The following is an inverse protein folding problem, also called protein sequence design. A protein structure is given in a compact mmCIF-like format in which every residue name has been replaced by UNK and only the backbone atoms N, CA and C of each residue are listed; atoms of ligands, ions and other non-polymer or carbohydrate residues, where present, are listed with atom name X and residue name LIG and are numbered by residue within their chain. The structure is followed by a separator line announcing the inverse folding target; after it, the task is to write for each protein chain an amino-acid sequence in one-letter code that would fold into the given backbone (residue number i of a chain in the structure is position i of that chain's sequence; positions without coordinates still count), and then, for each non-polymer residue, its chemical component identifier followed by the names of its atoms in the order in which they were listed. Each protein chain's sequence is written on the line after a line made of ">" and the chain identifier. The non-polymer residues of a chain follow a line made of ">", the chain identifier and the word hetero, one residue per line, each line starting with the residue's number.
data_IF_694371809020
#
_entry.id   IF_694371809020
#
_cell.length_a   1.000
_cell.length_b   1.000
_cell.length_c   1.000
_cell.angle_alpha   90.00
_cell.angle_beta   90.00
_cell.angle_gamma   90.00
#
_symmetry.space_group_name_H-M   'P 1'
#
loop_
_entity.id
_entity.type
_entity.pdbx_description
1 polymer ?
#
# COMPACT_ATOMS: atom_id res chain seq x y z
N UNK A 1 -24.79 127.90 -5.84
CA UNK A 1 -25.79 128.41 -6.38
C UNK A 1 -26.00 130.08 -6.17
N UNK A 2 -25.45 130.83 -6.57
CA UNK A 2 -25.69 132.55 -6.13
C UNK A 2 -27.15 133.24 -5.88
N UNK A 3 -27.11 133.36 -4.18
CA UNK A 3 -28.71 133.97 -4.44
C UNK A 3 -28.52 135.23 -5.05
N UNK A 4 -29.68 135.10 -5.70
CA UNK A 4 -30.08 136.43 -6.30
C UNK A 4 -30.23 137.87 -5.73
N UNK A 5 -30.07 138.99 -5.65
CA UNK A 5 -30.20 140.04 -5.15
C UNK A 5 -31.37 140.44 -4.81
N UNK A 6 -31.60 140.61 -3.49
CA UNK A 6 -33.01 141.07 -3.06
C UNK A 6 -33.85 141.75 -3.79
N UNK A 7 -32.79 142.90 -4.04
CA UNK A 7 -33.74 144.35 -5.31
C UNK A 7 -33.17 144.24 -6.21
N UNK A 8 -33.68 144.43 -7.54
CA UNK A 8 -33.27 144.42 -8.77
C UNK A 8 -33.42 146.21 -9.02
N UNK A 9 -33.20 146.52 -10.21
CA UNK A 9 -32.48 147.96 -10.21
C UNK A 9 -34.37 148.75 -10.97
N UNK A 10 -35.06 147.83 -11.67
CA UNK A 10 -36.73 148.16 -11.94
C UNK A 10 -37.29 148.60 -10.80
N UNK A 11 -36.87 147.61 -9.75
CA UNK A 11 -37.55 148.22 -7.96
C UNK A 11 -36.85 149.67 -7.37
N UNK A 12 -35.47 149.95 -8.06
CA UNK A 12 -35.29 150.66 -7.90
C UNK A 12 -35.65 152.01 -8.11
N UNK A 13 -36.15 151.94 -9.56
CA UNK A 13 -36.98 152.44 -10.92
C UNK A 13 -38.40 152.75 -10.18
N UNK A 14 -38.85 152.02 -9.83
CA UNK A 14 -40.53 152.28 -9.57
C UNK A 14 -40.37 152.89 -7.92
N UNK A 15 -39.74 152.74 -7.04
CA UNK A 15 -39.59 153.58 -6.28
C UNK A 15 -39.05 155.05 -6.51
N UNK A 16 -38.23 155.32 -7.41
CA UNK A 16 -37.84 156.40 -7.83
C UNK A 16 -38.96 157.57 -8.48
N UNK A 17 -39.50 156.84 -9.07
CA UNK A 17 -40.71 157.54 -10.02
C UNK A 17 -42.05 157.56 -8.79
N UNK A 18 -42.30 156.96 -7.56
CA UNK A 18 -43.03 157.52 -6.38
C UNK A 18 -42.45 158.63 -5.51
N UNK A 19 -41.27 158.68 -5.68
CA UNK A 19 -40.56 159.67 -4.80
C UNK A 19 -40.70 161.18 -5.61
N UNK A 20 -40.51 160.81 -7.06
CA UNK A 20 -40.84 161.82 -8.30
C UNK A 20 -42.16 162.85 -7.69
N UNK A 21 -43.20 161.22 -8.23
CA UNK A 21 -44.64 161.80 -7.97
C UNK A 21 -45.22 162.55 -6.71
N UNK A 22 -44.24 162.02 -5.43
CA UNK A 22 -44.81 162.87 -4.35
C UNK A 22 -43.82 164.37 -3.81
N UNK A 23 -42.99 164.73 -4.82
CA UNK A 23 -41.93 166.23 -5.05
C UNK A 23 -41.07 165.72 -4.13
N UNK A 24 -40.60 164.20 -3.39
CA UNK A 24 -40.05 164.04 -2.80
C UNK A 24 -38.20 163.98 -2.97
N UNK A 25 -37.18 164.39 -2.44
CA UNK A 25 -36.20 164.29 -2.88
C UNK A 25 -35.42 162.91 -2.71
N UNK A 26 -34.88 162.39 -3.77
CA UNK A 26 -34.68 160.95 -3.98
C UNK A 26 -32.96 160.96 -3.81
N UNK A 27 -32.65 160.01 -2.32
CA UNK A 27 -31.84 159.27 -1.81
C UNK A 27 -31.79 158.16 -1.67
N UNK A 28 -30.96 157.23 -1.48
CA UNK A 28 -30.72 156.15 -1.30
C UNK A 28 -31.74 155.61 -0.07
N UNK A 29 -31.61 156.25 0.87
CA UNK A 29 -32.39 156.32 2.28
C UNK A 29 -34.38 155.87 1.84
N UNK A 30 -34.63 157.23 1.18
CA UNK A 30 -35.57 157.11 0.73
C UNK A 30 -36.05 156.09 -0.24
N UNK A 31 -35.11 155.55 -1.09
CA UNK A 31 -35.81 154.64 -2.03
C UNK A 31 -35.90 153.01 -0.77
N UNK A 32 -34.60 153.39 -0.24
CA UNK A 32 -34.83 151.95 0.76
C UNK A 32 -36.13 151.62 1.62
N UNK A 33 -36.55 153.41 2.31
CA UNK A 33 -37.68 153.61 2.53
C UNK A 33 -39.45 153.15 2.22
N UNK A 34 -39.62 153.13 0.40
CA UNK A 34 -40.29 152.52 -0.12
C UNK A 34 -40.07 151.16 -0.22
N UNK A 35 -38.92 150.57 -0.52
CA UNK A 35 -38.44 149.68 -0.85
C UNK A 35 -38.57 148.27 0.19
N UNK A 36 -38.81 148.60 1.45
CA UNK A 36 -38.88 148.23 3.02
C UNK A 36 -37.73 147.24 2.85
N UNK A 37 -36.69 146.92 1.96
CA UNK A 37 -35.59 146.22 2.18
C UNK A 37 -34.07 146.52 1.25
N UNK A 38 -33.26 146.08 1.53
CA UNK A 38 -32.46 146.58 0.47
C UNK A 38 -30.86 146.89 1.24
N UNK A 39 -29.85 146.89 0.40
CA UNK A 39 -28.61 147.22 1.15
C UNK A 39 -28.46 148.64 0.65
N UNK A 40 -28.12 149.62 1.71
CA UNK A 40 -27.67 151.08 0.97
C UNK A 40 -26.66 151.24 -0.04
N UNK A 41 -25.71 150.50 -0.38
CA UNK A 41 -24.72 150.00 -1.13
C UNK A 41 -25.10 150.07 -2.34
N UNK A 42 -25.97 148.77 -2.80
CA UNK A 42 -26.83 148.16 -3.30
C UNK A 42 -28.12 149.25 -4.50
N UNK A 43 -28.33 149.85 -3.92
CA UNK A 43 -29.41 151.13 -4.06
C UNK A 43 -28.68 152.25 -4.29
N UNK A 44 -27.61 152.29 -3.45
CA UNK A 44 -26.75 153.38 -4.17
C UNK A 44 -25.54 153.04 -5.49
N UNK A 45 -25.63 151.85 -6.00
CA UNK A 45 -25.18 151.30 -7.15
C UNK A 45 -26.13 151.80 -7.82
N UNK A 46 -27.52 151.37 -7.88
CA UNK A 46 -28.55 151.86 -8.94
C UNK A 46 -29.02 153.13 -8.84
N UNK A 47 -28.84 153.84 -8.03
CA UNK A 47 -29.04 154.90 -8.12
C UNK A 47 -28.49 155.73 -9.29
N UNK A 48 -27.16 156.15 -8.55
CA UNK A 48 -26.22 155.95 -9.81
C UNK A 48 -26.10 155.99 -11.17
N UNK A 49 -26.66 154.75 -11.59
CA UNK A 49 -26.66 154.31 -12.73
C UNK A 49 -28.02 154.97 -13.46
N UNK A 50 -29.37 155.06 -12.10
CA UNK A 50 -29.88 156.11 -13.12
C UNK A 50 -29.93 157.43 -13.22
N UNK A 51 -28.59 157.73 -12.98
CA UNK A 51 -28.33 159.53 -13.47
C UNK A 51 -28.64 160.44 -12.12
N UNK A 52 -29.11 159.96 -11.09
CA UNK A 52 -28.92 160.49 -9.76
C UNK A 52 -28.31 160.25 -8.79
N UNK A 53 -27.41 161.42 -8.32
CA UNK A 53 -26.09 161.90 -7.81
C UNK A 53 -25.79 161.22 -6.47
N UNK A 54 -25.50 160.40 -6.24
CA UNK A 54 -25.27 159.83 -4.73
C UNK A 54 -24.24 160.42 -4.40
N UNK A 55 -23.81 161.37 -4.33
CA UNK A 55 -23.02 162.06 -3.61
C UNK A 55 -23.25 162.05 -2.30
N UNK A 56 -22.61 161.29 -1.17
CA UNK A 56 -22.79 162.34 -0.25
C UNK A 56 -21.25 163.10 -0.32
N UNK A 57 -21.24 164.24 -0.79
CA UNK A 57 -20.41 165.51 -1.03
C UNK A 57 -19.87 165.99 -0.38
N UNK A 58 -19.11 165.34 0.82
CA UNK A 58 -18.63 166.28 2.04
C UNK A 58 -18.57 167.40 2.04
N UNK A 59 -18.81 167.89 0.77
CA UNK A 59 -19.22 169.54 0.89
C UNK A 59 -20.21 169.67 1.64
N UNK A 60 -21.09 169.69 2.36
CA UNK A 60 -22.23 169.46 3.34
C UNK A 60 -21.99 168.92 4.86
N UNK A 61 -21.06 168.43 5.59
CA UNK A 61 -20.74 167.46 6.13
C UNK A 61 -20.38 168.77 7.69
N UNK A 62 -21.48 168.70 8.36
CA UNK A 62 -20.81 169.94 10.19
C UNK A 62 -19.28 169.63 9.78
N UNK A 63 -18.34 171.15 10.28
CA UNK A 63 -17.27 170.69 10.58
C UNK A 63 -16.51 169.77 11.90
N UNK A 64 -17.93 168.94 12.55
CA UNK A 64 -18.05 167.95 13.55
C UNK A 64 -17.93 166.55 13.21
N UNK A 65 -18.54 165.86 11.84
CA UNK A 65 -18.28 164.67 11.08
C UNK A 65 -17.24 164.83 10.39
N UNK A 66 -16.64 166.20 9.97
CA UNK A 66 -15.26 165.49 9.36
C UNK A 66 -14.22 166.02 10.94
N UNK A 67 -14.27 166.31 11.60
CA UNK A 67 -13.69 166.03 12.89
C UNK A 67 -13.84 164.64 13.31
N UNK A 68 -14.96 164.14 13.28
CA UNK A 68 -14.55 162.60 14.12
C UNK A 68 -14.30 161.59 12.55
N UNK A 69 -14.62 161.82 11.47
CA UNK A 69 -14.00 161.37 10.65
C UNK A 69 -12.21 160.95 10.98
N UNK A 70 -12.15 162.17 10.54
CA UNK A 70 -10.27 162.05 10.55
C UNK A 70 -9.88 161.97 12.40
N UNK A 71 -10.58 161.64 13.41
CA UNK A 71 -10.84 161.38 14.53
C UNK A 71 -11.00 159.91 14.39
N UNK A 72 -11.60 159.37 13.97
CA UNK A 72 -12.14 157.27 13.74
C UNK A 72 -11.12 156.90 13.08
N UNK A 73 -10.38 157.69 11.49
CA UNK A 73 -10.06 156.95 10.58
C UNK A 73 -8.31 156.29 10.71
N UNK A 74 -7.76 157.00 11.67
CA UNK A 74 -6.43 156.17 12.22
C UNK A 74 -6.66 155.03 13.33
N UNK A 75 -7.59 155.34 13.76
CA UNK A 75 -8.73 153.80 14.61
C UNK A 75 -8.97 153.31 13.95
N UNK A 76 -9.70 153.24 13.04
CA UNK A 76 -9.91 151.80 11.99
C UNK A 76 -9.19 151.89 11.31
N UNK A 77 -8.05 152.27 11.06
CA UNK A 77 -6.76 151.73 10.08
C UNK A 77 -6.04 150.86 10.95
N UNK A 78 -5.53 151.17 12.34
CA UNK A 78 -4.97 150.41 13.43
C UNK A 78 -5.87 149.10 13.82
N UNK A 79 -7.53 149.44 13.73
CA UNK A 79 -8.05 147.70 14.10
C UNK A 79 -8.18 147.11 12.31
N UNK A 80 -8.04 147.67 11.52
CA UNK A 80 -8.11 146.73 10.16
C UNK A 80 -6.60 146.15 10.14
N UNK A 81 -5.57 146.81 10.13
CA UNK A 81 -3.91 146.46 10.57
C UNK A 81 -3.91 145.13 11.86
N UNK A 82 -4.69 145.74 12.75
CA UNK A 82 -4.56 144.32 13.79
C UNK A 82 -5.63 143.61 13.43
N UNK A 83 -6.82 143.73 13.13
CA UNK A 83 -7.47 142.53 12.39
C UNK A 83 -6.52 141.72 11.02
N UNK A 84 -5.72 142.12 10.07
CA UNK A 84 -5.20 141.36 9.12
C UNK A 84 -4.47 140.64 9.94
N UNK A 85 -3.11 141.29 10.88
CA UNK A 85 -1.87 140.55 11.46
C UNK A 85 -2.84 139.30 12.51
N UNK A 86 -4.01 139.19 13.09
CA UNK A 86 -4.53 138.56 14.11
C UNK A 86 -4.69 137.29 12.51
N UNK A 87 -5.48 137.41 11.56
CA UNK A 87 -5.45 136.42 9.91
C UNK A 87 -4.31 136.26 9.43
N UNK A 88 -3.17 136.98 9.61
CA UNK A 88 -2.10 136.42 9.29
C UNK A 88 -1.70 135.16 10.29
N UNK A 89 -1.38 135.72 11.59
CA UNK A 89 -1.15 134.51 12.84
C UNK A 89 -1.96 133.58 13.20
N UNK A 90 -3.49 133.63 12.47
CA UNK A 90 -4.28 132.34 12.51
C UNK A 90 -3.85 131.83 11.33
N UNK A 91 -4.07 131.82 10.07
CA UNK A 91 -3.58 131.48 9.07
C UNK A 91 -2.45 130.75 8.76
N UNK A 92 -0.80 131.45 9.27
CA UNK A 92 0.11 130.63 9.76
C UNK A 92 0.00 129.60 10.86
N UNK A 93 -0.64 129.68 11.78
CA UNK A 93 -1.02 128.22 12.75
C UNK A 93 -1.48 127.61 12.08
N UNK A 94 -2.61 128.14 11.29
CA UNK A 94 -3.50 126.65 10.51
C UNK A 94 -2.49 126.13 9.64
N UNK A 95 -1.58 126.83 8.80
CA UNK A 95 -0.94 126.05 7.60
C UNK A 95 0.28 125.12 8.63
N UNK A 96 0.78 125.63 9.50
CA UNK A 96 1.83 125.10 10.12
C UNK A 96 0.95 123.21 10.90
N UNK A 97 -0.27 124.09 11.70
CA UNK A 97 -1.13 122.37 11.83
C UNK A 97 -1.51 121.06 10.58
N UNK A 98 -1.56 122.10 9.41
CA UNK A 98 -2.21 121.15 8.14
C UNK A 98 -0.49 120.53 7.71
N UNK A 99 0.40 121.09 8.14
CA UNK A 99 2.12 120.47 7.54
C UNK A 99 2.03 119.34 8.25
N UNK A 100 1.85 119.43 9.62
CA UNK A 100 1.79 118.40 10.76
C UNK A 100 1.19 117.66 10.35
N UNK A 101 -0.17 117.73 9.87
CA UNK A 101 -0.79 116.56 10.19
C UNK A 101 -0.62 115.45 8.69
N UNK A 102 -0.20 116.51 7.58
CA UNK A 102 0.20 115.66 6.51
C UNK A 102 1.15 115.25 6.52
N UNK A 103 2.35 115.51 7.77
CA UNK A 103 3.06 114.85 7.49
C UNK A 103 2.93 113.51 8.30
N UNK A 104 2.09 113.17 9.47
CA UNK A 104 1.86 112.56 10.63
C UNK A 104 0.76 111.59 9.11
N UNK A 105 0.40 111.74 8.09
CA UNK A 105 -0.68 111.13 7.47
C UNK A 105 0.39 110.12 6.54
N UNK A 106 1.27 110.82 6.27
CA UNK A 106 2.46 110.03 5.41
C UNK A 106 3.20 109.61 6.09
N UNK A 107 3.06 109.60 7.34
CA UNK A 107 3.63 108.78 8.34
C UNK A 107 2.78 107.42 8.77
N UNK A 108 1.67 107.59 8.86
CA UNK A 108 0.66 106.11 8.84
C UNK A 108 0.71 106.09 7.91
N UNK A 109 0.70 106.52 6.60
CA UNK A 109 0.09 105.48 5.19
C UNK A 109 1.55 104.58 5.30
N UNK A 110 2.69 105.53 5.32
CA UNK A 110 4.15 104.41 5.36
C UNK A 110 3.77 102.90 6.35
N UNK A 111 3.74 103.58 7.71
CA UNK A 111 3.25 102.33 8.82
C UNK A 111 2.53 101.67 8.22
N UNK A 112 1.30 101.92 7.57
CA UNK A 112 -0.07 100.61 7.27
C UNK A 112 0.70 99.94 6.05
N UNK A 113 1.21 100.58 5.16
CA UNK A 113 1.63 99.99 4.39
C UNK A 113 3.20 98.79 4.67
N UNK A 114 3.68 98.95 5.78
CA UNK A 114 5.30 98.01 5.87
C UNK A 114 4.36 97.29 6.68
N UNK A 115 3.10 97.11 7.45
CA UNK A 115 2.32 96.21 8.33
C UNK A 115 1.94 95.47 7.21
N UNK A 116 1.28 96.09 6.29
CA UNK A 116 0.78 95.03 4.96
C UNK A 116 1.86 94.41 4.72
N UNK A 117 2.46 94.62 3.98
CA UNK A 117 3.99 93.83 3.56
C UNK A 117 4.09 92.64 4.18
N UNK A 118 3.89 92.82 5.71
CA UNK A 118 4.64 92.19 6.96
C UNK A 118 2.93 90.99 6.86
N UNK A 119 1.91 91.56 7.03
CA UNK A 119 0.93 90.40 6.67
C UNK A 119 0.64 89.80 5.34
N UNK A 120 1.20 89.97 4.00
CA UNK A 120 1.30 89.15 2.75
C UNK A 120 2.40 88.24 3.24
N UNK A 121 3.26 88.75 3.95
CA UNK A 121 4.65 87.69 4.23
C UNK A 121 4.24 86.68 4.84
N UNK A 122 3.42 86.80 5.73
CA UNK A 122 2.96 85.53 7.01
C UNK A 122 1.56 85.11 6.41
N UNK A 123 0.69 85.63 5.66
CA UNK A 123 0.20 84.81 4.46
C UNK A 123 0.53 83.93 3.61
N UNK A 124 1.93 84.36 2.89
CA UNK A 124 2.26 83.58 2.26
C UNK A 124 2.73 81.88 2.94
N UNK A 125 3.88 82.33 4.20
CA UNK A 125 4.21 81.37 5.07
C UNK A 125 2.71 80.89 5.69
N UNK A 126 1.98 81.08 5.95
CA UNK A 126 0.83 80.06 6.35
C UNK A 126 0.41 79.38 5.38
N UNK A 127 -0.34 80.00 4.61
CA UNK A 127 0.09 78.89 2.82
C UNK A 127 0.67 77.79 2.82
N UNK A 128 1.98 78.43 2.73
CA UNK A 128 3.39 76.85 2.49
C UNK A 128 2.86 76.28 3.43
N UNK A 129 3.10 76.42 4.61
CA UNK A 129 2.87 75.47 6.04
C UNK A 129 1.88 74.69 5.67
N UNK A 130 0.45 75.40 5.48
CA UNK A 130 -1.01 74.42 5.29
C UNK A 130 -0.38 73.28 4.61
N UNK A 131 0.06 73.55 3.06
CA UNK A 131 0.80 73.03 2.60
C UNK A 131 1.35 71.64 2.45
N UNK A 132 2.26 71.78 3.26
CA UNK A 132 3.25 71.35 3.60
C UNK A 132 1.89 70.12 5.01
N UNK A 133 2.06 71.05 5.54
CA UNK A 133 1.04 69.86 6.21
C UNK A 133 0.29 69.15 5.98
N UNK A 134 -0.59 69.50 4.89
CA UNK A 134 -1.49 68.22 4.28
C UNK A 134 -0.67 67.32 3.53
N UNK A 135 0.55 67.60 2.76
CA UNK A 135 1.31 66.55 2.11
C UNK A 135 1.88 65.82 3.45
N UNK A 136 2.22 66.10 4.69
CA UNK A 136 3.12 65.08 5.02
C UNK A 136 1.71 64.30 5.78
N UNK A 137 0.04 64.79 6.21
CA UNK A 137 -1.25 64.19 6.67
C UNK A 137 -1.17 63.05 5.26
N UNK A 138 -1.60 63.56 4.01
CA UNK A 138 -1.23 62.21 3.17
C UNK A 138 -0.71 61.31 2.82
N UNK A 139 1.04 61.43 3.31
CA UNK A 139 1.99 60.55 3.54
C UNK A 139 1.70 59.67 4.76
N UNK A 140 0.96 59.93 6.17
CA UNK A 140 0.73 59.39 7.14
C UNK A 140 -0.33 58.47 6.88
N UNK A 141 -1.29 58.62 6.28
CA UNK A 141 -2.62 58.06 6.05
C UNK A 141 -2.52 56.87 5.14
N UNK A 142 -1.34 57.40 4.04
CA UNK A 142 -0.45 56.32 2.83
C UNK A 142 -0.71 54.93 3.87
N UNK A 143 0.51 55.67 4.99
CA UNK A 143 2.06 54.58 5.89
C UNK A 143 0.80 54.10 6.85
N UNK A 144 -0.24 54.66 7.23
CA UNK A 144 -1.17 53.99 7.86
C UNK A 144 -2.28 52.43 7.32
N UNK A 145 -2.69 52.74 5.81
CA UNK A 145 -2.92 51.90 5.51
C UNK A 145 -1.98 50.83 5.52
N UNK A 146 -0.66 51.16 4.77
CA UNK A 146 0.19 50.08 4.24
C UNK A 146 0.73 49.10 5.71
N UNK A 147 0.82 49.86 7.00
CA UNK A 147 0.87 49.12 8.10
C UNK A 147 -0.39 48.10 8.45
N UNK A 148 -1.36 48.70 8.42
CA UNK A 148 -2.47 47.91 8.27
C UNK A 148 -2.73 46.53 7.71
N UNK A 149 -1.93 46.61 6.32
CA UNK A 149 -2.38 45.90 5.12
C UNK A 149 -1.05 44.91 5.46
N UNK A 150 0.41 45.31 6.06
CA UNK A 150 1.10 44.63 6.53
C UNK A 150 1.14 43.54 8.10
N UNK A 151 -0.02 44.12 8.89
CA UNK A 151 -0.49 43.42 10.11
C UNK A 151 -0.81 42.27 9.61
N UNK A 152 -2.34 42.63 8.78
CA UNK A 152 -3.09 41.61 8.19
C UNK A 152 -2.43 40.52 7.26
N UNK A 153 -1.20 40.92 6.58
CA UNK A 153 -0.41 39.76 6.20
C UNK A 153 0.26 39.14 6.79
N UNK A 154 0.89 39.27 8.01
CA UNK A 154 1.89 38.65 9.38
C UNK A 154 0.46 37.96 9.97
N UNK A 155 -0.80 38.41 10.30
CA UNK A 155 -1.65 37.53 11.06
C UNK A 155 -2.06 36.51 10.03
N UNK A 156 -2.40 36.93 8.73
CA UNK A 156 -2.17 35.78 8.06
C UNK A 156 -1.39 34.30 7.96
N UNK A 157 0.31 35.01 7.67
CA UNK A 157 1.12 33.73 7.95
C UNK A 157 1.19 33.57 8.93
N UNK A 158 0.90 34.09 10.34
CA UNK A 158 0.77 33.13 11.77
C UNK A 158 0.03 32.34 11.72
N UNK A 159 -1.67 31.85 10.73
CA UNK A 159 -2.47 31.17 11.12
C UNK A 159 -2.32 30.36 9.82
N UNK A 160 -1.47 30.53 8.82
CA UNK A 160 -1.07 29.54 7.90
C UNK A 160 0.03 28.96 8.64
N UNK A 161 0.88 29.14 9.18
CA UNK A 161 2.18 28.30 10.08
C UNK A 161 1.95 27.78 11.35
N UNK A 162 0.50 28.14 12.22
CA UNK A 162 0.02 27.39 13.21
C UNK A 162 -0.81 26.08 12.15
N UNK A 163 -1.40 26.14 11.59
CA UNK A 163 -2.26 25.25 10.61
C UNK A 163 -1.47 24.37 9.96
N UNK A 164 0.01 24.62 9.18
CA UNK A 164 0.94 23.75 8.96
C UNK A 164 1.54 22.94 9.89
N UNK A 165 1.48 23.52 11.33
CA UNK A 165 2.76 23.23 12.60
C UNK A 165 1.47 21.70 13.05
N UNK A 166 -0.01 22.40 13.06
CA UNK A 166 -1.27 21.41 13.16
C UNK A 166 -0.92 20.02 12.48
N UNK A 167 -1.16 20.10 11.08
CA UNK A 167 -0.65 18.79 9.93
C UNK A 167 0.62 18.43 10.45
N UNK A 168 2.09 19.07 10.37
CA UNK A 168 2.85 18.58 10.85
C UNK A 168 2.87 17.37 12.27
N UNK A 169 2.44 17.73 13.20
CA UNK A 169 2.41 17.13 14.32
C UNK A 169 1.47 16.16 13.92
N UNK A 170 -0.05 15.82 13.86
CA UNK A 170 -0.74 15.14 12.94
C UNK A 170 0.25 13.56 12.09
N UNK A 171 1.00 14.19 11.12
CA UNK A 171 1.65 13.24 10.52
C UNK A 171 2.74 12.40 11.20
N UNK A 172 3.33 13.42 11.97
CA UNK A 172 4.35 12.83 13.48
C UNK A 172 3.90 11.95 14.16
N UNK A 173 2.51 11.69 15.01
CA UNK A 173 1.77 10.67 15.45
C UNK A 173 1.73 9.96 14.35
N UNK A 174 0.75 9.80 13.14
CA UNK A 174 0.41 9.05 12.06
C UNK A 174 2.17 7.61 11.71
N UNK A 175 3.08 8.64 11.89
CA UNK A 175 4.12 8.00 11.72
C UNK A 175 5.15 7.57 12.40
N UNK A 176 4.75 7.57 13.78
CA UNK A 176 5.11 6.88 15.04
C UNK A 176 4.28 5.83 15.20
N UNK A 177 3.23 5.76 14.60
CA UNK A 177 2.03 4.44 14.95
C UNK A 177 2.59 3.86 14.20
N UNK A 178 2.48 4.10 12.69
CA UNK A 178 3.02 3.26 11.80
C UNK A 178 4.24 2.18 11.69
N UNK A 179 5.26 3.58 12.49
CA UNK A 179 6.41 2.78 13.03
C UNK A 179 6.09 1.57 14.05
N UNK A 180 5.17 1.62 15.00
CA UNK A 180 4.98 0.60 15.88
C UNK A 180 4.59 -0.45 15.62
N UNK A 181 3.79 -0.34 14.25
CA UNK A 181 3.13 -1.64 13.96
C UNK A 181 4.02 -2.18 13.00
N UNK A 182 4.81 -1.68 11.86
CA UNK A 182 6.08 -2.65 11.74
C UNK A 182 7.04 -3.20 12.80
N UNK A 183 7.11 -2.49 13.89
CA UNK A 183 7.71 -3.61 14.29
C UNK A 183 7.17 -4.35 14.85
N UNK A 184 6.01 -4.67 15.66
CA UNK A 184 5.18 -5.34 16.14
C UNK A 184 5.21 -6.51 14.92
N UNK A 185 4.83 -6.38 14.05
CA UNK A 185 4.93 -7.41 12.48
C UNK A 185 6.18 -8.10 12.50
N UNK A 186 7.11 -7.25 12.12
CA UNK A 186 8.24 -8.01 12.25
C UNK A 186 8.52 -8.88 13.08
N UNK A 187 8.32 -8.37 14.67
CA UNK A 187 8.66 -9.28 15.81
C UNK A 187 7.29 -10.61 15.76
N UNK A 188 6.38 -10.45 15.50
CA UNK A 188 5.71 -11.50 14.67
C UNK A 188 5.73 -12.45 13.53
N UNK A 189 6.60 -11.86 12.99
CA UNK A 189 6.72 -12.47 11.62
C UNK A 189 8.11 -13.32 12.41
N UNK A 190 8.77 -12.78 12.57
CA UNK A 190 9.94 -13.75 13.27
C UNK A 190 10.01 -14.62 14.08
N UNK A 191 8.65 -14.47 14.98
CA UNK A 191 8.59 -15.67 15.89
C UNK A 191 7.59 -17.05 14.89
N UNK A 192 6.66 -16.69 13.96
CA UNK A 192 5.93 -17.40 13.02
C UNK A 192 7.49 -18.18 12.26
N UNK A 193 8.63 -17.44 11.70
CA UNK A 193 9.50 -18.01 11.37
C UNK A 193 9.81 -19.27 12.05
N UNK A 194 10.74 -18.97 13.32
CA UNK A 194 10.89 -19.67 14.29
C UNK A 194 10.32 -20.59 14.42
N UNK A 195 8.77 -20.66 14.84
CA UNK A 195 8.18 -21.73 15.13
C UNK A 195 8.12 -22.42 13.90
N UNK A 196 7.78 -21.60 12.41
CA UNK A 196 7.99 -23.11 11.10
C UNK A 196 9.06 -23.72 11.17
N UNK A 197 10.47 -23.15 11.16
CA UNK A 197 11.89 -23.63 11.59
C UNK A 197 11.72 -24.86 12.56
N UNK A 198 11.16 -24.41 14.01
CA UNK A 198 11.49 -25.80 14.65
C UNK A 198 10.14 -27.02 14.31
N UNK A 199 9.28 -25.95 13.94
CA UNK A 199 8.13 -27.48 13.35
C UNK A 199 8.79 -27.85 12.40
N UNK A 200 9.29 -27.79 11.08
CA UNK A 200 10.16 -28.67 10.40
C UNK A 200 11.07 -29.30 10.54
N UNK A 201 12.42 -29.01 11.94
CA UNK A 201 13.15 -29.82 12.65
C UNK A 201 12.50 -30.78 12.56
N UNK A 202 11.36 -30.46 13.75
CA UNK A 202 10.88 -31.60 14.26
C UNK A 202 10.60 -32.73 13.62
N UNK A 203 9.54 -32.35 12.33
CA UNK A 203 9.48 -33.12 10.95
C UNK A 203 10.49 -34.05 10.41
N UNK A 204 11.52 -33.15 9.78
CA UNK A 204 12.73 -34.09 9.47
C UNK A 204 13.21 -35.20 10.51
N UNK A 205 13.01 -35.00 11.73
CA UNK A 205 13.66 -35.68 12.64
C UNK A 205 12.68 -36.83 12.66
N UNK A 206 11.24 -37.17 12.73
CA UNK A 206 10.53 -37.89 12.51
C UNK A 206 10.97 -38.66 11.30
N UNK A 207 10.95 -38.20 9.85
CA UNK A 207 10.98 -38.79 8.86
C UNK A 207 12.13 -40.07 8.87
N UNK A 208 13.18 -39.07 9.47
CA UNK A 208 14.98 -40.14 9.59
C UNK A 208 14.62 -41.07 10.18
N UNK A 209 14.02 -40.73 11.62
CA UNK A 209 13.32 -41.72 12.51
C UNK A 209 12.91 -42.94 11.89
N UNK A 210 11.59 -42.98 11.02
CA UNK A 210 10.70 -43.76 10.60
C UNK A 210 11.55 -44.31 8.70
N UNK A 211 12.12 -43.23 8.52
CA UNK A 211 13.15 -44.14 7.21
C UNK A 211 14.56 -44.74 7.95
N UNK A 212 14.62 -44.22 9.19
CA UNK A 212 16.36 -45.82 9.61
C UNK A 212 15.13 -46.95 10.23
N UNK A 213 14.17 -47.30 10.30
CA UNK A 213 13.27 -48.22 10.87
C UNK A 213 12.79 -48.94 9.97
N UNK A 214 12.41 -48.30 8.60
CA UNK A 214 12.27 -48.78 7.77
C UNK A 214 13.17 -49.94 7.10
N UNK A 215 14.57 -49.09 7.39
CA UNK A 215 15.47 -49.22 6.51
C UNK A 215 16.35 -50.97 7.11
N UNK A 216 16.08 -50.45 8.71
CA UNK A 216 16.57 -52.29 9.80
C UNK A 216 15.48 -53.38 9.11
N UNK A 217 13.80 -52.74 9.04
CA UNK A 217 12.50 -54.08 8.41
C UNK A 217 13.09 -54.52 7.29
N UNK A 218 13.33 -54.05 6.37
CA UNK A 218 13.60 -54.29 5.12
C UNK A 218 15.33 -55.23 5.34
N UNK A 219 16.36 -54.32 6.00
CA UNK A 219 17.40 -55.57 6.19
C UNK A 219 16.74 -57.00 7.06
N UNK A 220 16.09 -56.95 7.87
CA UNK A 220 15.67 -57.93 8.79
C UNK A 220 14.50 -58.66 7.83
N UNK A 221 13.97 -58.20 6.76
CA UNK A 221 13.04 -59.06 6.43
C UNK A 221 13.70 -59.73 4.90
N UNK A 222 14.95 -58.51 4.64
CA UNK A 222 15.40 -59.52 3.53
C UNK A 222 16.74 -60.62 4.24
N UNK A 223 17.48 -60.86 5.69
CA UNK A 223 17.86 -61.75 5.77
C UNK A 223 16.82 -62.70 6.35
N UNK A 224 15.66 -62.77 6.30
CA UNK A 224 14.68 -63.86 6.48
C UNK A 224 14.59 -64.57 5.26
N UNK A 225 14.22 -63.62 4.11
CA UNK A 225 13.94 -63.87 2.78
C UNK A 225 15.24 -64.97 2.24
N UNK A 226 16.49 -64.53 2.60
CA UNK A 226 17.85 -65.45 2.40
C UNK A 226 18.24 -66.92 2.88
N UNK A 227 17.44 -66.54 4.60
CA UNK A 227 17.58 -67.80 5.43
C UNK A 227 16.07 -68.53 4.72
N UNK A 228 14.93 -68.45 4.22
CA UNK A 228 13.72 -69.23 3.70
C UNK A 228 14.27 -69.71 2.33
N UNK A 229 15.08 -68.65 1.46
CA UNK A 229 15.91 -69.30 0.10
C UNK A 229 16.65 -70.75 0.29
N UNK A 230 17.64 -70.12 1.41
CA UNK A 230 18.63 -71.27 1.35
C UNK A 230 17.92 -72.66 2.38
N UNK A 231 16.79 -72.56 3.00
CA UNK A 231 15.95 -73.60 3.89
C UNK A 231 15.29 -74.18 2.78
N UNK A 232 14.97 -73.83 1.32
CA UNK A 232 14.25 -74.08 0.17
C UNK A 232 14.81 -74.71 -0.60
N UNK A 233 16.10 -74.61 -0.60
CA UNK A 233 17.36 -75.13 -1.94
C UNK A 233 17.56 -76.63 -0.95
N UNK A 234 17.84 -76.63 0.42
CA UNK A 234 18.38 -77.56 1.46
C UNK A 234 16.87 -78.30 1.16
N UNK A 235 15.65 -78.16 0.77
CA UNK A 235 14.58 -78.92 0.91
C UNK A 235 14.84 -79.87 -0.52
N UNK A 236 14.87 -78.46 -1.26
CA UNK A 236 14.93 -78.97 -3.13
C UNK A 236 15.88 -80.09 -3.46
N UNK A 237 17.01 -80.08 -2.79
CA UNK A 237 18.16 -81.07 -2.76
C UNK A 237 17.73 -82.35 -1.76
N UNK A 238 16.96 -82.08 -0.50
CA UNK A 238 16.55 -83.42 0.00
C UNK A 238 15.50 -84.69 -1.13
N UNK A 239 14.20 -83.20 -1.51
CA UNK A 239 13.39 -84.25 -2.43
C UNK A 239 14.81 -84.17 -3.55
N UNK A 240 15.43 -83.93 -4.44
CA UNK A 240 16.18 -84.71 -5.40
C UNK A 240 17.01 -86.01 -4.77
N UNK A 241 17.73 -86.06 -3.55
CA UNK A 241 18.30 -86.86 -3.29
C UNK A 241 17.05 -88.27 -3.13
N UNK A 242 15.87 -88.24 -2.24
CA UNK A 242 14.89 -89.38 -2.06
C UNK A 242 14.36 -90.00 -3.29
N UNK A 243 14.19 -88.67 -4.66
CA UNK A 243 14.01 -89.21 -6.27
C UNK A 243 14.63 -90.04 -6.51
N UNK A 244 16.21 -89.42 -6.54
CA UNK A 244 17.27 -91.09 -7.14
C UNK A 244 17.31 -92.28 -5.97
N UNK A 245 16.87 -92.23 -5.04
CA UNK A 245 16.95 -93.58 -3.61
C UNK A 245 15.72 -94.01 -4.58
N UNK A 246 14.71 -93.44 -4.79
CA UNK A 246 13.56 -94.21 -5.08
C UNK A 246 13.50 -94.58 -6.90
N UNK A 247 14.22 -93.86 -8.02
CA UNK A 247 14.57 -94.43 -8.88
C UNK A 247 15.80 -95.91 -8.83
N UNK A 248 16.49 -95.89 -7.50
CA UNK A 248 17.64 -97.45 -7.23
C UNK A 248 16.60 -98.14 -6.87
N UNK A 249 15.80 -98.17 -5.78
CA UNK A 249 15.05 -98.70 -5.25
C UNK A 249 13.70 -99.52 -6.49
N UNK A 250 13.66 -98.70 -7.16
CA UNK A 250 12.66 -99.26 -8.50
C UNK A 250 13.50 -100.33 -9.15
N UNK A 251 15.09 -99.78 -9.78
CA UNK A 251 15.71 -100.48 -10.47
C UNK A 251 16.06 -101.81 -9.95
N UNK A 252 16.36 -101.94 -8.62
CA UNK A 252 16.57 -102.94 -7.74
C UNK A 252 15.54 -104.19 -7.63
N UNK A 253 13.84 -103.38 -7.55
CA UNK A 253 12.32 -104.07 -7.38
C UNK A 253 12.42 -104.70 -9.32
N UNK A 254 12.78 -104.03 -10.49
CA UNK A 254 12.71 -104.56 -11.42
C UNK A 254 14.02 -105.74 -11.51
N UNK A 255 14.87 -105.38 -11.00
CA UNK A 255 15.86 -106.54 -11.22
C UNK A 255 15.25 -107.98 -10.58
N UNK A 256 15.28 -107.45 -9.43
CA UNK A 256 14.25 -109.24 -8.75
C UNK A 256 13.02 -109.37 -9.51
N UNK A 257 12.29 -108.84 -10.06
CA UNK A 257 11.28 -109.05 -10.53
C UNK A 257 11.56 -109.93 -11.60
N UNK A 258 12.71 -109.65 -12.32
CA UNK A 258 13.57 -110.19 -13.53
C UNK A 258 14.27 -112.02 -13.06
N UNK A 259 14.95 -111.81 -11.46
CA UNK A 259 15.36 -113.13 -11.24
C UNK A 259 13.25 -113.81 -10.69
N UNK A 260 12.79 -113.39 -10.54
CA UNK A 260 11.55 -113.97 -9.77
C UNK A 260 11.50 -114.94 -11.11
N UNK A 261 10.83 -113.97 -12.05
CA UNK A 261 10.45 -114.84 -13.68
C UNK A 261 11.29 -116.05 -13.95
N UNK A 262 13.07 -115.68 -14.02
CA UNK A 262 13.76 -116.81 -14.26
C UNK A 262 13.74 -117.92 -13.66
N UNK A 263 13.56 -117.59 -11.93
CA UNK A 263 13.19 -118.67 -11.29
C UNK A 263 12.03 -119.43 -11.21
N UNK A 264 10.99 -118.96 -11.89
CA UNK A 264 9.81 -119.30 -12.39
C UNK A 264 10.13 -120.39 -13.74
N UNK A 265 10.62 -119.64 -14.64
CA UNK A 265 10.89 -120.67 -15.85
C UNK A 265 11.84 -122.03 -15.22
N UNK A 266 12.66 -121.74 -14.62
CA UNK A 266 13.69 -122.88 -14.00
C UNK A 266 12.76 -123.71 -13.15
N UNK A 267 11.99 -123.21 -12.08
CA UNK A 267 11.09 -124.65 -11.41
C UNK A 267 10.12 -124.80 -12.59
N UNK A 268 9.45 -124.72 -13.57
CA UNK A 268 8.44 -124.78 -14.54
C UNK A 268 9.46 -126.11 -15.32
N UNK A 269 10.82 -125.74 -16.32
CA UNK A 269 11.55 -126.66 -16.34
C UNK A 269 11.68 -127.97 -15.88
N UNK A 270 12.26 -127.34 -13.99
CA UNK A 270 12.64 -128.81 -13.62
C UNK A 270 10.74 -129.47 -12.92
N UNK A 271 9.86 -128.83 -13.28
CA UNK A 271 8.47 -129.92 -12.72
C UNK A 271 8.47 -130.70 -14.40
N UNK A 272 8.49 -130.07 -15.74
CA UNK A 272 8.55 -130.70 -16.96
C UNK A 272 9.78 -131.92 -17.02
N UNK A 273 10.63 -131.67 -16.20
CA UNK A 273 12.10 -133.27 -16.14
C UNK A 273 11.03 -134.16 -14.82
N UNK A 274 10.11 -133.66 -13.86
CA UNK A 274 10.38 -134.63 -12.87
C UNK A 274 9.22 -135.39 -13.91
N UNK A 275 8.10 -134.58 -14.08
CA UNK A 275 7.22 -135.54 -15.38
C UNK A 275 7.59 -136.54 -16.26
N UNK A 276 9.07 -136.08 -16.78
CA UNK A 276 9.70 -137.07 -17.58
C UNK A 276 10.11 -138.26 -16.91
N UNK A 277 10.52 -138.42 -15.45
CA UNK A 277 10.94 -138.86 -14.85
C UNK A 277 9.76 -140.02 -14.11
N UNK A 278 8.66 -139.57 -13.44
CA UNK A 278 7.62 -139.95 -13.30
C UNK A 278 6.92 -140.94 -15.02
N UNK A 279 7.26 -140.32 -15.40
CA UNK A 279 6.81 -141.43 -17.07
C UNK A 279 7.59 -142.36 -17.11
N UNK A 280 9.20 -142.30 -17.17
CA UNK A 280 10.06 -143.50 -17.40
C UNK A 280 10.18 -144.13 -15.93
N UNK A 281 10.09 -144.02 -14.61
CA UNK A 281 9.57 -144.89 -13.78
C UNK A 281 8.14 -145.83 -14.27
N UNK A 282 7.17 -145.19 -14.45
CA UNK A 282 5.91 -146.06 -14.53
C UNK A 282 5.83 -147.14 -15.82
N UNK A 283 6.82 -146.67 -17.08
CA UNK A 283 6.97 -147.67 -18.22
C UNK A 283 8.35 -149.07 -17.34
N UNK A 284 9.18 -148.40 -16.56
CA UNK A 284 9.96 -149.34 -16.00
C UNK A 284 8.89 -150.17 -15.11
N UNK A 285 7.92 -149.71 -14.09
CA UNK A 285 7.68 -150.21 -13.33
C UNK A 285 6.61 -151.90 -14.02
N UNK A 286 6.22 -150.86 -15.69
CA UNK A 286 5.01 -151.74 -16.18
C UNK A 286 6.11 -153.03 -16.87
N UNK A 287 7.69 -152.99 -17.42
CA UNK A 287 7.97 -153.71 -17.78
C UNK A 287 8.50 -154.60 -16.79
N UNK A 288 9.07 -154.57 -15.75
CA UNK A 288 9.61 -155.67 -14.48
C UNK A 288 8.60 -156.64 -14.10
N UNK A 289 6.91 -155.49 -13.97
CA UNK A 289 5.86 -156.58 -14.03
C UNK A 289 5.53 -157.79 -14.93
N UNK A 290 5.83 -157.25 -16.28
CA UNK A 290 5.80 -158.47 -17.24
C UNK A 290 6.55 -159.41 -16.99
N UNK A 291 7.76 -159.32 -16.95
CA UNK A 291 9.00 -160.17 -16.95
C UNK A 291 8.65 -160.90 -15.25
N UNK A 292 8.46 -160.58 -14.67
CA UNK A 292 7.98 -161.55 -13.15
C UNK A 292 6.34 -162.26 -13.71
N UNK A 293 5.73 -162.01 -14.10
CA UNK A 293 4.52 -162.84 -14.76
C UNK A 293 5.35 -164.19 -15.71
N UNK A 294 6.24 -163.91 -16.63
CA UNK A 294 6.97 -164.74 -17.57
C UNK A 294 7.75 -166.08 -16.52
N UNK A 295 8.25 -165.36 -15.64
CA UNK A 295 9.20 -166.14 -14.53
C UNK A 295 8.44 -166.74 -14.00
N UNK A 296 7.02 -166.42 -13.50
CA UNK A 296 6.25 -167.52 -12.63
C UNK A 296 5.34 -168.74 -13.62
N UNK A 297 5.88 -168.10 -14.40
CA UNK A 297 4.82 -169.35 -15.63
C UNK A 297 5.96 -170.49 -15.84
N UNK A 298 7.44 -170.26 -16.42
CA UNK A 298 8.86 -171.15 -16.01
C UNK A 298 8.17 -172.01 -15.18
N UNK A 299 7.98 -171.08 -14.00
CA UNK A 299 8.56 -172.41 -12.65
C UNK A 299 7.67 -173.25 -12.15
N UNK A 300 6.09 -172.84 -12.79
CA UNK A 300 4.84 -173.57 -12.71
C UNK A 300 5.20 -174.72 -14.04
N UNK A 301 5.50 -174.65 -15.03
CA UNK A 301 5.58 -175.71 -15.47
C UNK A 301 7.03 -176.55 -15.88
N UNK A 302 7.74 -176.08 -14.67
CA UNK A 302 8.79 -176.95 -14.48
C UNK A 302 8.60 -178.34 -13.11
N UNK A 303 7.98 -177.29 -12.32
CA UNK A 303 7.22 -178.16 -11.04
C UNK A 303 6.40 -179.36 -11.85
N UNK A 304 5.76 -179.02 -12.85
CA UNK A 304 4.50 -180.45 -13.24
C UNK A 304 5.42 -181.46 -14.01
N UNK A 305 6.23 -181.14 -14.46
CA UNK A 305 7.44 -182.35 -15.45
C UNK A 305 7.72 -182.95 -13.89
N UNK A 306 8.33 -182.23 -12.75
CA UNK A 306 9.40 -183.09 -11.82
C UNK A 306 8.20 -183.87 -11.16
N UNK A 307 7.21 -183.58 -11.18
CA UNK A 307 5.90 -184.69 -10.30
C UNK A 307 5.71 -185.93 -10.94
N UNK A 308 5.67 -185.86 -12.59
CA UNK A 308 5.66 -186.51 -13.59
C UNK A 308 6.75 -188.17 -13.18
N UNK A 309 8.14 -187.21 -13.23
CA UNK A 309 9.23 -188.27 -13.78
C UNK A 309 9.10 -188.92 -12.02
N UNK A 310 8.84 -188.50 -11.16
CA UNK A 310 8.85 -188.85 -9.90
C UNK A 310 7.78 -189.97 -9.36
N UNK A 311 6.56 -190.15 -10.56
CA UNK A 311 5.69 -191.53 -10.52
C UNK A 311 6.28 -192.31 -11.49
N UNK A 312 7.08 -192.17 -12.52
CA UNK A 312 7.74 -193.14 -13.54
C UNK A 312 9.01 -193.92 -12.29
N UNK A 313 9.53 -193.26 -12.07
CA UNK A 313 10.90 -193.57 -10.84
C UNK A 313 10.38 -194.41 -9.97
N UNK A 314 9.01 -194.46 -8.98
CA UNK A 314 8.68 -195.12 -8.08
C UNK A 314 8.13 -196.89 -8.68
N UNK A 315 7.13 -196.51 -9.80
CA UNK A 315 6.88 -197.61 -10.62
C UNK A 315 8.40 -198.73 -11.23
N UNK A 316 9.11 -197.95 -11.59
CA UNK A 316 10.56 -198.76 -12.06
C UNK A 316 11.14 -199.52 -10.94
N UNK A 317 11.32 -199.01 -9.66
CA UNK A 317 11.43 -199.45 -8.28
C UNK A 317 10.69 -200.64 -8.11
N UNK A 318 9.39 -200.68 -8.23
CA UNK A 318 8.66 -201.62 -7.64
C UNK A 318 8.44 -202.72 -8.91
N UNK A 319 8.78 -202.84 -10.07
CA UNK A 319 9.21 -203.86 -11.08
C UNK A 319 9.86 -204.47 -10.91
N UNK A 320 11.46 -203.73 -10.83
CA UNK A 320 13.04 -204.17 -10.09
C UNK A 320 12.54 -205.19 -8.82
N UNK A 321 11.91 -204.91 -7.50
CA UNK A 321 11.57 -205.38 -6.86
C UNK A 321 10.75 -206.78 -7.44
N UNK A 322 9.89 -206.64 -7.85
CA UNK A 322 9.38 -207.93 -8.31
C UNK A 322 10.25 -208.82 -8.94
N UNK A 323 10.83 -208.18 -9.70
CA UNK A 323 11.88 -209.53 -10.33
C UNK A 323 12.95 -209.99 -9.75
N UNK A 324 13.61 -209.26 -8.63
CA UNK A 324 14.30 -210.08 -7.66
C UNK A 324 13.50 -211.24 -6.76
N UNK A 325 12.47 -211.17 -6.58
CA UNK A 325 11.84 -212.06 -5.71
C UNK A 325 10.94 -213.38 -6.94
N UNK A 326 10.99 -213.59 -8.11
CA UNK A 326 11.10 -214.04 -8.56
C UNK A 326 12.03 -215.23 -8.98
N UNK A 327 12.92 -214.55 -8.83
CA UNK A 327 14.73 -215.13 -9.77
C UNK A 327 15.15 -215.86 -7.92
N UNK A 328 14.50 -215.99 -6.90
CA UNK A 328 14.90 -216.80 -5.60
C UNK A 328 13.83 -217.88 -5.53
N UNK A 329 13.07 -218.55 -6.29
CA UNK A 329 11.66 -218.96 -6.28
C UNK A 329 12.13 -220.61 -6.72
N UNK A 330 12.82 -220.22 -8.12
CA UNK A 330 13.11 -221.84 -8.74
C UNK A 330 14.19 -222.30 -9.51
N UNK A 331 14.90 -223.45 -8.33
CA UNK A 331 15.50 -224.37 -8.64
C UNK A 331 16.76 -224.29 -8.52
N UNK A 332 17.75 -225.10 -7.68
CA UNK A 332 18.00 -226.73 -7.42
C UNK A 332 18.09 -227.68 -8.59
N UNK A 333 19.59 -228.20 -8.85
CA UNK A 333 20.07 -228.90 -9.72
C UNK A 333 21.01 -228.67 -11.07
N UNK A 334 22.19 -229.12 -11.07
CA UNK A 334 22.88 -229.21 -12.22
C UNK A 334 24.07 -228.08 -12.89
N UNK A 335 25.54 -227.69 -12.18
CA UNK A 335 26.71 -227.93 -12.74
C UNK A 335 27.36 -227.04 -13.85
N UNK A 336 27.88 -226.78 -13.10
CA UNK A 336 28.81 -226.23 -14.44
C UNK A 336 29.42 -224.78 -14.98
N UNK A 337 30.00 -224.15 -14.25
CA UNK A 337 30.78 -223.30 -15.26
C UNK A 337 31.06 -221.73 -15.99
N UNK A 338 32.16 -220.78 -15.32
CA UNK A 338 31.97 -219.78 -16.35
C UNK A 338 31.23 -218.53 -16.71
N UNK A 339 32.06 -217.24 -17.21
CA UNK A 339 33.22 -216.10 -16.80
C UNK A 339 32.30 -215.10 -17.46
N UNK A 340 33.32 -213.66 -16.84
CA UNK A 340 33.48 -212.67 -17.91
C UNK A 340 32.22 -211.67 -17.60
N UNK A 341 31.82 -210.14 -17.83
CA UNK A 341 32.80 -209.15 -17.77
C UNK A 341 32.25 -207.97 -17.85
N UNK A 342 33.26 -206.65 -17.44
CA UNK A 342 33.07 -205.33 -17.58
C UNK A 342 31.94 -204.54 -17.46
N UNK A 343 31.87 -203.00 -17.13
CA UNK A 343 33.21 -201.87 -17.53
C UNK A 343 32.70 -200.82 -16.66
N UNK A 344 33.50 -199.85 -16.11
CA UNK A 344 34.06 -198.43 -16.15
C UNK A 344 32.74 -197.53 -16.39
N UNK A 345 32.25 -196.52 -16.06
CA UNK A 345 33.38 -194.87 -14.95
C UNK A 345 32.55 -193.92 -15.02
N UNK A 346 32.74 -192.28 -13.91
CA UNK A 346 33.73 -192.42 -13.18
C UNK A 346 32.38 -191.56 -11.96
#
# INVERSE_FOLDING_TARGET
>A
MPRPAKITESAVESAVAELKSTHTPVNPYQVRKILGEGSIAKIGYFLKALGHTTDYSAEKDDPLTLKLVNMLRPVALELDEQSKERIRQATQQLNTELEEKATLVSSLERQLGDKQSVIDEFEAKLEKAIAERDLSRDKSQKLEVELARLEEKVIQQAEQLEAAKSVIQQKESETAEARNEMRIIIKDNNIARQAMQENHEAEIKIYKEELDKRSEDYSALSAELEAARSSSESLQEKIRQQGIEKEIANSEVKSLKSDVVNREQQIASLREQVKKVEQRLSKERHSHQLEKQESQQELSAIKARNVSLSNDNTRLENDCAFLRSLIQKFQISSDQTEDTSEDRRP
#
